data_IF_547626068511
#
_entry.id   IF_547626068511
#
_cell.length_a   1.000
_cell.length_b   1.000
_cell.length_c   1.000
_cell.angle_alpha   90.00
_cell.angle_beta   90.00
_cell.angle_gamma   90.00
#
_symmetry.space_group_name_H-M   'P 1'
#
loop_
_entity.id
_entity.type
_entity.pdbx_description
1 polymer ?
#
# COMPACT_ATOMS: atom_id res chain seq x y z
N UNK A 1 -17.04 -10.84 -22.08
CA UNK A 1 -17.29 -11.26 -20.75
C UNK A 1 -17.66 -10.58 -20.05
N UNK A 2 -18.62 -9.88 -19.41
CA UNK A 2 -18.15 -8.82 -18.42
C UNK A 2 -17.91 -9.41 -17.00
N UNK A 3 -16.86 -8.77 -16.44
CA UNK A 3 -16.21 -9.09 -15.27
C UNK A 3 -16.61 -8.56 -13.98
N UNK A 4 -17.22 -8.83 -13.17
CA UNK A 4 -17.95 -7.87 -11.81
C UNK A 4 -17.38 -8.24 -10.87
N UNK A 5 -16.11 -9.14 -10.48
CA UNK A 5 -15.47 -9.07 -9.55
C UNK A 5 -14.02 -8.91 -9.58
N UNK A 6 -13.67 -7.70 -10.61
CA UNK A 6 -12.57 -7.27 -10.60
C UNK A 6 -12.52 -5.38 -10.05
N UNK A 7 -11.86 -5.11 -8.83
CA UNK A 7 -11.31 -3.54 -8.68
C UNK A 7 -10.78 -3.02 -9.64
N UNK A 8 -10.08 -3.42 -10.68
CA UNK A 8 -9.02 -3.06 -11.66
C UNK A 8 -9.86 -2.12 -12.63
N UNK A 9 -9.01 -1.10 -12.59
CA UNK A 9 -9.30 -0.28 -13.95
C UNK A 9 -8.69 -0.90 -15.26
N UNK A 10 -9.40 -0.36 -16.67
CA UNK A 10 -8.66 -0.91 -17.93
C UNK A 10 -7.42 -0.53 -17.80
N UNK A 11 -6.53 -1.15 -18.08
CA UNK A 11 -5.15 -1.26 -18.40
C UNK A 11 -5.14 -0.59 -19.86
N UNK A 12 -3.74 0.52 -19.34
CA UNK A 12 -3.59 1.83 -20.85
C UNK A 12 -2.58 0.54 -21.26
N UNK A 13 -2.74 0.92 -23.00
CA UNK A 13 -1.48 0.09 -23.31
C UNK A 13 -0.32 1.10 -23.96
N UNK A 14 0.82 0.81 -24.54
CA UNK A 14 1.86 1.90 -23.89
C UNK A 14 1.57 3.03 -24.77
N UNK A 15 1.65 3.10 -26.35
CA UNK A 15 1.16 4.17 -27.01
C UNK A 15 0.16 5.00 -25.63
N UNK A 16 -0.98 4.73 -25.78
CA UNK A 16 -2.14 5.13 -25.01
C UNK A 16 -1.70 6.27 -24.03
N UNK A 17 -0.34 5.75 -22.95
CA UNK A 17 0.16 6.08 -22.21
C UNK A 17 1.08 6.81 -22.42
N UNK A 18 1.63 6.95 -23.47
CA UNK A 18 2.97 7.99 -24.32
C UNK A 18 1.84 9.20 -24.69
N UNK A 19 1.15 9.02 -25.34
CA UNK A 19 0.08 10.00 -25.93
C UNK A 19 -0.88 10.84 -25.08
N UNK A 20 -0.97 10.40 -23.88
CA UNK A 20 -0.97 11.19 -22.22
C UNK A 20 -0.04 12.07 -21.75
N UNK A 21 1.16 11.42 -21.74
CA UNK A 21 1.74 12.20 -21.43
C UNK A 21 2.82 12.90 -22.06
N UNK A 22 2.77 12.60 -23.64
CA UNK A 22 3.33 14.02 -24.54
C UNK A 22 4.55 13.44 -24.36
N UNK A 23 5.16 12.48 -24.01
CA UNK A 23 6.40 12.10 -24.00
C UNK A 23 6.66 11.56 -25.80
N UNK A 24 7.51 11.03 -25.83
CA UNK A 24 8.07 10.58 -27.30
C UNK A 24 8.62 8.63 -26.80
N UNK A 25 7.80 8.21 -27.43
CA UNK A 25 8.08 6.54 -27.59
C UNK A 25 9.06 5.86 -28.27
N UNK A 26 9.17 6.58 -29.12
CA UNK A 26 10.19 6.19 -30.13
C UNK A 26 12.08 5.97 -29.10
N UNK A 27 11.87 7.00 -28.56
CA UNK A 27 13.25 8.02 -27.72
C UNK A 27 13.55 7.18 -26.22
N UNK A 28 11.94 6.61 -25.74
CA UNK A 28 11.88 5.91 -25.01
C UNK A 28 12.65 4.22 -25.13
N UNK A 29 12.21 3.83 -26.13
CA UNK A 29 12.04 2.51 -26.89
C UNK A 29 13.62 2.42 -27.09
N UNK A 30 14.29 3.34 -27.38
CA UNK A 30 16.02 3.47 -27.83
C UNK A 30 16.51 3.41 -26.96
N UNK A 31 16.17 4.07 -25.66
CA UNK A 31 16.60 3.84 -23.89
C UNK A 31 16.86 2.79 -23.57
N UNK A 32 15.53 2.16 -23.76
CA UNK A 32 15.53 0.92 -23.24
C UNK A 32 16.56 -0.19 -24.34
N UNK A 33 16.55 0.23 -25.36
CA UNK A 33 17.20 -1.12 -26.34
C UNK A 33 19.01 -0.60 -25.95
N UNK A 34 19.24 0.41 -25.59
CA UNK A 34 20.71 0.69 -25.33
C UNK A 34 21.08 0.66 -23.92
N UNK A 35 19.85 0.42 -23.20
CA UNK A 35 19.91 0.07 -21.69
C UNK A 35 21.40 -0.93 -21.25
N UNK A 36 22.18 -0.41 -20.40
CA UNK A 36 22.80 -2.09 -20.15
C UNK A 36 21.81 -2.53 -19.01
N UNK A 37 22.31 -3.78 -18.98
CA UNK A 37 21.29 -4.89 -18.53
C UNK A 37 22.27 -5.03 -16.72
N UNK A 38 22.67 -3.86 -15.94
CA UNK A 38 22.77 -4.13 -14.72
C UNK A 38 21.76 -5.11 -13.28
N UNK A 39 22.42 -5.84 -12.56
CA UNK A 39 22.15 -6.44 -11.66
C UNK A 39 21.31 -5.26 -10.68
N UNK A 40 21.74 -3.89 -10.74
CA UNK A 40 20.86 -2.72 -10.14
C UNK A 40 21.87 -1.11 -10.91
N UNK A 41 21.04 -0.67 -10.48
CA UNK A 41 21.51 0.63 -11.19
C UNK A 41 21.86 1.89 -10.42
N UNK A 42 22.76 1.19 -9.32
CA UNK A 42 23.43 2.16 -8.31
C UNK A 42 23.04 1.89 -6.87
N UNK A 43 21.55 1.44 -6.91
CA UNK A 43 20.66 1.44 -5.61
C UNK A 43 19.74 0.40 -5.66
N UNK A 44 20.28 -0.56 -4.54
CA UNK A 44 19.36 -1.77 -4.64
C UNK A 44 17.52 -1.20 -4.28
N UNK A 45 17.47 -0.11 -3.58
CA UNK A 45 16.16 0.36 -3.58
C UNK A 45 15.40 1.13 -4.50
N UNK A 46 15.93 1.17 -5.36
CA UNK A 46 15.23 1.70 -7.08
C UNK A 46 16.20 2.82 -7.20
N UNK A 47 15.91 3.37 -8.65
CA UNK A 47 16.71 4.34 -9.34
C UNK A 47 16.73 5.58 -8.39
N UNK A 48 17.25 6.18 -8.72
CA UNK A 48 17.21 8.01 -8.17
C UNK A 48 15.89 8.31 -8.82
N UNK A 49 15.79 8.01 -10.22
CA UNK A 49 15.05 8.61 -11.33
C UNK A 49 13.23 8.14 -11.09
N UNK A 50 13.29 6.90 -10.25
CA UNK A 50 11.94 6.93 -10.15
C UNK A 50 11.77 7.11 -8.68
N UNK A 51 12.47 7.21 -7.42
CA UNK A 51 12.44 7.83 -6.11
C UNK A 51 12.43 9.24 -5.96
N UNK A 52 12.76 9.93 -7.15
CA UNK A 52 12.19 11.28 -6.99
C UNK A 52 11.35 11.59 -7.82
N UNK A 53 10.53 10.53 -9.01
CA UNK A 53 9.76 10.43 -9.18
C UNK A 53 7.98 9.98 -8.13
N UNK A 54 8.47 9.25 -7.10
CA UNK A 54 7.36 8.55 -6.07
C UNK A 54 7.29 10.18 -5.18
N UNK A 55 8.59 10.63 -4.88
CA UNK A 55 8.29 11.75 -3.90
C UNK A 55 8.17 12.85 -4.26
N UNK A 56 7.39 13.17 -5.52
CA UNK A 56 7.26 14.72 -6.29
C UNK A 56 5.35 14.17 -6.26
N UNK A 57 4.89 12.82 -5.75
CA UNK A 57 3.10 12.53 -5.73
C UNK A 57 2.71 13.32 -4.32
N UNK A 58 3.64 12.95 -3.48
CA UNK A 58 3.62 13.59 -2.11
C UNK A 58 3.58 14.84 -1.92
N UNK A 59 3.09 15.57 -1.01
CA UNK A 59 3.03 17.49 -0.80
C UNK A 59 4.71 17.49 -0.17
N UNK A 60 4.86 19.02 -1.22
CA UNK A 60 6.47 19.66 -1.29
C UNK A 60 6.75 19.15 0.03
N UNK A 61 8.03 18.50 0.17
CA UNK A 61 8.83 18.47 1.50
C UNK A 61 8.24 17.11 2.44
N UNK A 62 7.00 16.65 2.37
CA UNK A 62 6.57 15.38 3.18
C UNK A 62 7.45 13.95 2.85
N UNK A 63 7.90 13.81 1.78
CA UNK A 63 8.89 12.59 1.56
C UNK A 63 9.56 12.89 0.57
N UNK A 64 11.20 12.60 0.90
CA UNK A 64 12.49 13.06 0.29
C UNK A 64 12.52 11.58 -0.75
N UNK A 65 13.53 11.55 -2.00
CA UNK A 65 13.89 10.67 -2.50
C UNK A 65 14.31 9.26 -2.03
N UNK A 66 15.27 9.40 -0.50
CA UNK A 66 16.12 8.58 -0.36
C UNK A 66 15.08 8.11 0.87
N UNK A 67 13.76 8.32 1.38
CA UNK A 67 12.95 7.54 2.23
C UNK A 67 11.84 6.64 1.39
N UNK A 68 12.31 7.02 0.18
CA UNK A 68 11.68 6.02 -0.64
C UNK A 68 12.09 4.52 -1.61
N UNK A 69 11.29 3.54 -0.94
CA UNK A 69 12.02 2.30 -1.44
C UNK A 69 11.25 1.44 -2.71
N UNK A 70 11.56 1.24 -3.63
CA UNK A 70 10.81 0.26 -4.53
C UNK A 70 11.07 -1.34 -4.35
N UNK A 71 9.52 -1.54 -4.61
CA UNK A 71 9.49 -3.14 -4.30
C UNK A 71 9.03 -3.58 -5.11
N UNK A 72 8.75 -5.60 -5.36
CA UNK A 72 7.93 -6.21 -6.67
C UNK A 72 6.64 -5.71 -6.76
N UNK A 73 5.52 -4.88 -7.35
CA UNK A 73 4.54 -4.46 -6.34
C UNK A 73 4.38 -4.44 -5.11
N UNK A 74 3.10 -4.28 -4.83
CA UNK A 74 2.26 -3.62 -3.77
C UNK A 74 2.39 -4.99 -2.52
N UNK A 75 2.48 -6.14 -3.35
CA UNK A 75 2.70 -7.46 -2.37
C UNK A 75 4.32 -7.11 -1.45
N UNK A 76 5.38 -6.94 -2.26
CA UNK A 76 6.16 -7.16 -2.14
C UNK A 76 6.80 -5.51 -0.90
N UNK A 77 5.59 -4.70 -1.22
CA UNK A 77 5.89 -3.81 0.20
C UNK A 77 5.43 -4.00 1.38
N UNK A 78 4.15 -4.53 1.38
CA UNK A 78 3.39 -5.01 2.19
C UNK A 78 4.22 -6.25 2.85
N UNK A 79 4.36 -7.04 2.42
CA UNK A 79 5.38 -8.02 2.97
C UNK A 79 6.74 -7.79 4.01
N UNK A 80 7.21 -6.78 3.16
CA UNK A 80 8.52 -5.94 3.69
C UNK A 80 8.23 -5.20 5.09
N UNK A 81 7.07 -4.43 4.91
CA UNK A 81 6.86 -3.35 5.84
C UNK A 81 6.33 -4.20 7.05
N UNK A 82 5.72 -5.50 7.10
CA UNK A 82 5.01 -6.19 7.83
C UNK A 82 6.33 -7.19 9.00
N UNK A 83 6.87 -7.64 7.90
CA UNK A 83 8.25 -7.80 8.34
C UNK A 83 9.10 -7.80 9.39
N UNK A 84 9.67 -6.11 9.00
CA UNK A 84 10.15 -5.72 9.56
C UNK A 84 9.83 -4.61 10.95
N UNK A 85 8.61 -5.13 10.92
CA UNK A 85 8.09 -4.46 11.88
C UNK A 85 7.44 -5.32 13.00
N UNK A 86 7.05 -6.25 12.77
CA UNK A 86 6.17 -7.36 13.27
C UNK A 86 7.24 -8.86 14.07
N UNK A 87 7.68 -8.79 15.19
CA UNK A 87 8.01 -10.31 15.35
C UNK A 87 7.31 -11.34 16.62
N UNK A 88 7.77 -12.34 16.62
CA UNK A 88 7.26 -13.38 17.65
C UNK A 88 6.46 -12.54 18.89
N UNK A 89 5.33 -12.43 19.30
CA UNK A 89 4.92 -12.35 20.47
C UNK A 89 4.05 -11.04 20.37
N UNK A 90 4.41 -10.20 19.45
CA UNK A 90 3.81 -8.95 18.89
C UNK A 90 2.25 -9.46 18.13
N UNK A 91 1.45 -8.70 18.27
CA UNK A 91 -0.05 -8.70 17.13
C UNK A 91 -0.26 -7.56 16.44
N UNK A 92 -1.18 -7.44 15.46
CA UNK A 92 -1.57 -6.46 14.60
C UNK A 92 -2.82 -6.95 14.64
N UNK A 93 -3.53 -5.15 14.39
CA UNK A 93 -5.36 -5.02 14.26
C UNK A 93 -5.36 -4.83 12.90
N UNK A 94 -6.06 -5.67 12.13
CA UNK A 94 -6.23 -5.30 10.58
C UNK A 94 -8.06 -5.12 10.52
N UNK A 95 -8.30 -4.44 9.99
CA UNK A 95 -9.68 -3.99 10.07
C UNK A 95 -10.14 -4.46 8.67
N UNK A 96 -11.03 -5.04 8.64
CA UNK A 96 -12.00 -6.17 7.50
C UNK A 96 -13.24 -5.49 7.02
N UNK A 97 -13.79 -5.99 5.88
CA UNK A 97 -13.00 -6.50 4.71
C UNK A 97 -12.09 -5.85 4.46
N UNK A 98 -10.90 -6.03 3.47
CA UNK A 98 -9.30 -5.80 3.33
C UNK A 98 -8.99 -6.61 2.37
N UNK A 99 -7.72 -5.50 1.60
CA UNK A 99 -7.03 -6.51 0.79
C UNK A 99 -6.27 -7.88 1.22
N UNK A 100 -6.13 -8.84 1.35
CA UNK A 100 -6.36 -10.33 1.92
C UNK A 100 -4.67 -10.49 2.37
N UNK A 101 -3.57 -10.13 1.87
CA UNK A 101 -2.17 -9.91 2.09
C UNK A 101 -1.68 -8.66 3.92
N UNK A 102 -2.82 -8.14 4.03
CA UNK A 102 -2.65 -7.53 5.44
C UNK A 102 -2.96 -8.46 6.31
N UNK A 103 -4.10 -9.31 6.12
CA UNK A 103 -4.28 -10.34 7.43
C UNK A 103 -3.20 -11.86 7.28
N UNK A 104 -3.29 -12.39 5.81
CA UNK A 104 -2.81 -13.29 5.49
C UNK A 104 -1.22 -13.54 5.93
N UNK A 105 -0.75 -12.16 5.20
CA UNK A 105 0.90 -12.57 5.83
C UNK A 105 1.34 -12.23 7.04
N UNK A 106 0.84 -11.80 8.08
CA UNK A 106 1.07 -11.80 9.27
C UNK A 106 0.71 -13.16 9.82
N UNK A 107 -0.45 -13.16 9.98
CA UNK A 107 -0.99 -14.71 9.91
C UNK A 107 -0.09 -16.10 9.92
N UNK A 108 0.46 -15.66 8.24
CA UNK A 108 1.25 -17.15 8.00
C UNK A 108 2.80 -17.04 8.83
N UNK A 109 2.89 -16.10 9.03
CA UNK A 109 4.49 -15.81 9.62
C UNK A 109 4.10 -16.28 11.50
N UNK A 110 2.79 -16.70 11.67
CA UNK A 110 2.62 -16.57 13.14
C UNK A 110 2.42 -15.48 13.96
N UNK A 111 2.04 -14.42 13.43
CA UNK A 111 2.37 -13.07 14.43
C UNK A 111 0.07 -13.34 14.43
N UNK A 112 -0.04 -12.76 15.93
CA UNK A 112 -1.25 -12.54 16.19
C UNK A 112 -1.74 -11.65 15.26
N UNK A 113 -3.08 -11.80 14.70
CA UNK A 113 -3.81 -10.95 13.80
C UNK A 113 -5.28 -10.84 14.50
N UNK A 114 -5.27 -9.91 14.83
CA UNK A 114 -6.75 -9.19 15.35
C UNK A 114 -7.63 -8.17 14.54
N UNK A 115 -8.79 -8.62 14.51
CA UNK A 115 -10.02 -8.21 13.52
C UNK A 115 -11.09 -7.18 13.73
N UNK A 116 -11.08 -6.03 13.19
CA UNK A 116 -11.76 -5.11 13.40
C UNK A 116 -12.91 -5.68 12.14
N UNK A 117 -14.32 -5.78 12.39
CA UNK A 117 -14.66 -6.04 11.43
C UNK A 117 -15.54 -4.54 10.93
N UNK A 118 -15.57 -4.13 9.51
CA UNK A 118 -16.84 -3.26 9.69
C UNK A 118 -18.29 -4.22 9.01
N UNK A 119 -18.97 -3.37 9.32
CA UNK A 119 -20.49 -4.46 8.89
C UNK A 119 -21.57 -3.64 8.24
N UNK A 120 -22.02 -4.14 7.22
CA UNK A 120 -23.03 -3.70 6.72
C UNK A 120 -24.66 -2.68 7.21
N UNK A 121 -24.64 -3.60 8.37
CA UNK A 121 -25.88 -2.53 8.90
C UNK A 121 -24.92 -0.85 9.56
N UNK A 122 -23.93 -0.68 9.73
CA UNK A 122 -23.07 -0.18 10.20
C UNK A 122 -22.61 0.86 8.91
N UNK A 123 -23.13 1.23 7.71
CA UNK A 123 -22.50 1.14 6.96
C UNK A 123 -21.27 1.55 6.24
N UNK A 124 -20.60 0.15 6.99
CA UNK A 124 -19.14 -0.01 6.90
C UNK A 124 -18.35 0.68 7.59
N UNK A 125 -19.17 1.97 8.50
CA UNK A 125 -18.50 2.72 9.23
C UNK A 125 -17.19 2.03 10.20
N UNK A 126 -16.34 2.55 10.14
CA UNK A 126 -15.10 1.67 11.74
C UNK A 126 -15.90 2.45 13.05
N UNK A 127 -15.67 1.47 13.51
CA UNK A 127 -16.09 1.22 15.34
C UNK A 127 -14.70 1.24 16.22
N UNK A 128 -14.64 2.60 16.41
CA UNK A 128 -13.21 3.12 16.86
C UNK A 128 -13.28 2.46 18.58
N UNK A 129 -14.11 2.31 19.19
CA UNK A 129 -13.98 1.70 20.63
C UNK A 129 -13.76 0.08 20.50
N UNK A 130 -14.23 -0.52 19.37
CA UNK A 130 -13.54 -1.72 19.47
C UNK A 130 -12.54 -1.81 18.59
N UNK A 131 -11.92 -0.48 17.77
CA UNK A 131 -10.60 -0.48 17.60
C UNK A 131 -9.55 -0.33 18.33
N UNK A 132 -9.74 0.43 19.91
CA UNK A 132 -9.10 0.66 21.17
C UNK A 132 -9.26 -0.42 21.49
N UNK A 133 -10.16 -1.36 21.68
CA UNK A 133 -10.31 -2.32 22.52
C UNK A 133 -9.41 -3.86 22.18
N UNK A 134 -9.24 -3.86 20.83
CA UNK A 134 -8.47 -5.09 19.87
C UNK A 134 -6.97 -4.31 20.10
N UNK A 135 -6.65 -3.29 20.72
CA UNK A 135 -5.15 -2.60 20.72
C UNK A 135 -5.09 -3.29 22.03
N UNK A 136 -3.41 -3.66 22.28
CA UNK A 136 -2.65 -3.71 23.65
C UNK A 136 -1.78 -3.35 23.46
N UNK A 137 -0.80 -3.55 24.82
CA UNK A 137 0.61 -3.26 24.95
C UNK A 137 1.71 -3.83 23.44
N UNK A 138 0.80 -5.09 23.59
CA UNK A 138 1.80 -6.17 22.24
C UNK A 138 1.45 -5.45 20.76
N UNK A 139 0.50 -4.63 20.98
CA UNK A 139 -0.06 -3.84 19.51
C UNK A 139 1.25 -3.13 18.70
N UNK A 140 1.74 -4.05 18.05
CA UNK A 140 2.59 -3.23 16.88
C UNK A 140 2.45 -2.28 16.14
N UNK A 141 1.41 -2.67 15.32
CA UNK A 141 0.56 -2.31 13.81
C UNK A 141 -1.06 -2.16 13.66
N UNK A 142 -1.48 -1.21 13.34
CA UNK A 142 -3.12 -0.97 13.22
C UNK A 142 -2.64 -1.12 11.57
N UNK A 143 -3.67 -2.05 10.68
CA UNK A 143 -4.11 -2.09 9.47
C UNK A 143 -4.81 -1.70 8.51
N UNK A 144 -4.69 -0.54 7.83
CA UNK A 144 -6.40 -0.40 7.59
C UNK A 144 -5.77 0.47 5.53
N UNK A 145 -6.83 -0.04 4.76
CA UNK A 145 -6.99 0.68 3.72
C UNK A 145 -7.82 1.53 3.47
N UNK A 146 -7.35 2.86 3.06
CA UNK A 146 -8.33 3.99 3.04
C UNK A 146 -7.62 4.91 1.13
N UNK A 147 -8.67 5.16 0.66
CA UNK A 147 -10.15 4.58 0.26
C UNK A 147 -10.03 2.81 0.44
N UNK A 148 -11.19 2.23 1.30
CA UNK A 148 -11.18 0.36 1.61
C UNK A 148 -11.22 -0.35 -0.36
N UNK A 149 -10.72 -1.10 0.50
CA UNK A 149 -10.79 -1.87 -1.04
C UNK A 149 -11.44 -3.72 -0.01
N UNK A 150 -12.47 -4.27 -0.38
CA UNK A 150 -13.09 -3.85 -1.61
C UNK A 150 -14.40 -2.82 -1.72
N UNK A 151 -14.45 -2.46 -0.69
CA UNK A 151 -16.18 -1.84 -0.08
C UNK A 151 -16.10 -0.19 -0.66
N UNK A 152 -14.64 0.35 -0.54
CA UNK A 152 -14.89 1.74 -0.96
C UNK A 152 -15.29 3.16 -0.12
N UNK A 153 -15.54 2.64 1.08
CA UNK A 153 -15.69 3.43 2.21
C UNK A 153 -14.46 4.32 2.58
N UNK A 154 -14.51 5.65 2.30
CA UNK A 154 -13.33 6.34 3.15
C UNK A 154 -13.45 6.96 4.59
N UNK A 155 -12.57 6.95 5.38
CA UNK A 155 -12.07 7.55 6.71
C UNK A 155 -11.74 9.09 5.97
N UNK A 156 -11.78 9.93 6.36
CA UNK A 156 -11.84 11.23 6.47
C UNK A 156 -10.70 11.76 7.48
N UNK A 157 -10.08 13.00 7.32
CA UNK A 157 -9.62 13.44 8.22
C UNK A 157 -9.47 13.41 10.14
N UNK A 158 -10.56 13.63 10.17
CA UNK A 158 -11.44 13.17 11.93
C UNK A 158 -10.73 11.52 12.15
N UNK A 159 -11.25 11.03 11.14
CA UNK A 159 -11.27 9.38 11.39
C UNK A 159 -10.05 9.46 11.30
N UNK A 160 -9.31 9.07 10.04
CA UNK A 160 -7.67 8.92 10.56
C UNK A 160 -6.91 9.21 11.81
N UNK A 161 -7.21 10.44 12.11
CA UNK A 161 -6.77 11.26 13.72
C UNK A 161 -7.18 10.48 14.41
N UNK A 162 -8.32 9.66 14.53
CA UNK A 162 -8.66 8.99 15.88
C UNK A 162 -7.99 7.86 16.22
N UNK A 163 -7.76 6.72 14.50
CA UNK A 163 -6.47 5.47 14.22
C UNK A 163 -5.35 6.18 15.15
N UNK A 164 -5.13 7.23 14.16
CA UNK A 164 -3.57 7.34 15.35
C UNK A 164 -3.60 8.20 16.41
N UNK A 165 -4.71 8.60 17.11
CA UNK A 165 -4.44 8.85 18.35
C UNK A 165 -5.09 7.07 19.27
N UNK A 166 -5.43 6.32 18.78
CA UNK A 166 -5.31 5.07 19.56
C UNK A 166 -4.00 4.40 18.67
N UNK A 167 -3.26 4.51 18.29
CA UNK A 167 -1.81 3.64 17.67
C UNK A 167 -1.06 4.66 19.12
#
# INVERSE_FOLDING_TARGET
RINLGSSCVSALRMDELFDLTGEDLDAFLNEMRTMSLHYHHGDATGSPRIKAAVAGIYPKGNVKPEEVMITHGGTGANDLVLMSVLEPGDNCVVIKPSYQQHYDIPKGSGIETRVVQLKAEDNYQLDFDALDKACDANTKMIVLTNPNNPIGVTLYDEGLRKVVDIA
#
